data_IF_129084036633
#
_entry.id   IF_129084036633
#
_cell.length_a   1.000
_cell.length_b   1.000
_cell.length_c   1.000
_cell.angle_alpha   90.00
_cell.angle_beta   90.00
_cell.angle_gamma   90.00
#
_symmetry.space_group_name_H-M   'P 1'
#
loop_
_entity.id
_entity.type
_entity.pdbx_description
1 polymer ?
#
# COMPACT_ATOMS: atom_id res chain seq x y z
N UNK A 1 1.55 -39.60 -39.50
CA UNK A 1 2.91 -40.03 -39.27
C UNK A 1 3.70 -39.34 -39.46
N UNK A 2 4.59 -38.26 -38.89
CA UNK A 2 5.40 -37.95 -38.58
C UNK A 2 6.47 -38.32 -37.08
N UNK A 3 7.88 -38.99 -36.85
CA UNK A 3 7.88 -39.19 -35.58
C UNK A 3 8.34 -38.24 -34.65
N UNK A 4 7.98 -38.06 -33.29
CA UNK A 4 8.91 -37.10 -32.18
C UNK A 4 10.30 -37.56 -31.72
N UNK A 5 10.83 -36.37 -32.45
CA UNK A 5 12.57 -36.93 -31.95
C UNK A 5 12.39 -36.25 -30.55
N UNK A 6 13.16 -37.17 -29.92
CA UNK A 6 13.45 -36.95 -28.16
C UNK A 6 14.70 -36.21 -28.34
N UNK A 7 14.45 -35.19 -27.33
CA UNK A 7 16.24 -34.53 -27.17
C UNK A 7 15.72 -34.63 -25.54
N UNK A 8 16.52 -35.12 -24.48
CA UNK A 8 17.77 -35.39 -24.53
C UNK A 8 18.26 -33.86 -23.47
N UNK A 9 18.06 -34.74 -22.21
CA UNK A 9 18.95 -34.22 -20.94
C UNK A 9 20.09 -34.12 -20.85
N UNK A 10 20.81 -32.57 -20.29
CA UNK A 10 22.04 -33.24 -19.75
C UNK A 10 22.10 -33.11 -18.12
N UNK A 11 22.53 -33.72 -17.42
CA UNK A 11 23.00 -34.09 -16.13
C UNK A 11 24.49 -33.24 -15.50
N UNK A 12 24.14 -32.70 -14.52
CA UNK A 12 25.86 -32.88 -13.85
C UNK A 12 26.16 -31.15 -13.83
N UNK A 13 26.60 -30.41 -12.95
CA UNK A 13 27.31 -30.83 -11.59
C UNK A 13 26.43 -29.86 -10.20
N UNK A 14 26.21 -30.45 -8.67
CA UNK A 14 26.18 -29.93 -7.92
C UNK A 14 27.16 -29.92 -7.14
N UNK A 15 27.99 -28.55 -7.32
CA UNK A 15 29.20 -28.66 -6.28
C UNK A 15 28.71 -28.58 -4.56
N UNK A 16 28.78 -28.56 -3.86
CA UNK A 16 28.68 -28.60 -2.39
C UNK A 16 29.51 -28.66 -2.40
N UNK A 17 30.46 -27.18 -1.26
CA UNK A 17 31.49 -26.59 -0.63
C UNK A 17 30.96 -27.03 0.69
N UNK A 18 31.08 -27.80 1.92
CA UNK A 18 31.30 -27.01 3.47
C UNK A 18 31.90 -26.04 3.75
N UNK A 19 31.95 -25.26 4.52
CA UNK A 19 32.28 -24.63 5.27
C UNK A 19 31.82 -24.36 6.00
N UNK A 20 31.90 -24.20 7.52
CA UNK A 20 31.49 -23.35 8.57
C UNK A 20 33.24 -23.54 9.80
N UNK A 21 33.61 -21.81 9.96
CA UNK A 21 34.12 -22.33 11.22
C UNK A 21 33.22 -21.60 12.81
N UNK A 22 32.66 -22.28 13.50
CA UNK A 22 32.42 -21.55 15.14
C UNK A 22 33.86 -21.13 15.78
N UNK A 23 33.44 -20.05 16.52
CA UNK A 23 34.35 -20.04 17.68
C UNK A 23 35.15 -18.80 18.17
N UNK A 24 34.33 -18.19 18.67
CA UNK A 24 35.18 -17.13 19.63
C UNK A 24 34.37 -15.61 20.38
N UNK A 25 33.88 -16.37 21.59
CA UNK A 25 33.48 -15.25 22.80
C UNK A 25 34.52 -13.93 23.21
N UNK A 26 34.09 -13.08 23.29
CA UNK A 26 34.33 -11.67 24.46
C UNK A 26 33.42 -10.73 24.42
N UNK A 27 32.87 -10.18 25.29
CA UNK A 27 33.30 -9.63 26.67
C UNK A 27 32.62 -8.22 26.87
N UNK A 28 31.81 -7.89 27.20
CA UNK A 28 31.12 -6.50 27.12
C UNK A 28 30.20 -6.32 27.63
N UNK A 29 29.87 -6.55 29.25
CA UNK A 29 28.62 -6.19 30.00
C UNK A 29 28.77 -4.63 29.90
N UNK A 30 27.69 -4.09 29.23
CA UNK A 30 27.20 -2.96 28.53
C UNK A 30 26.21 -2.58 29.89
N UNK A 31 26.03 -2.04 30.97
CA UNK A 31 24.45 -2.05 31.54
C UNK A 31 23.80 -1.08 30.50
N UNK A 32 22.47 -1.12 29.95
CA UNK A 32 21.94 -0.07 30.04
C UNK A 32 21.15 0.32 30.86
N UNK A 33 21.52 1.69 31.25
CA UNK A 33 20.87 2.50 32.45
C UNK A 33 19.49 2.98 31.82
N UNK A 34 18.42 2.07 31.69
CA UNK A 34 16.52 2.76 31.47
C UNK A 34 16.75 3.82 32.26
N UNK A 35 17.01 5.34 31.47
CA UNK A 35 16.91 6.51 31.67
C UNK A 35 15.05 6.67 31.25
N UNK A 36 14.31 6.60 32.87
CA UNK A 36 12.48 6.95 32.67
C UNK A 36 12.80 8.31 32.06
N UNK A 37 11.72 8.39 31.57
CA UNK A 37 11.30 9.75 31.11
C UNK A 37 10.01 9.76 31.86
N UNK A 38 10.40 11.23 32.85
CA UNK A 38 9.32 12.25 33.67
C UNK A 38 8.04 12.38 33.16
N UNK A 39 7.15 11.70 33.58
CA UNK A 39 5.84 12.25 33.00
C UNK A 39 5.34 13.51 33.28
N UNK A 40 4.95 14.43 32.51
CA UNK A 40 4.46 15.51 32.57
C UNK A 40 3.37 15.49 32.89
N UNK A 41 2.73 16.40 34.02
CA UNK A 41 1.40 16.58 34.41
C UNK A 41 0.60 17.08 32.93
N UNK A 42 -0.21 15.94 32.52
CA UNK A 42 -1.45 16.76 31.66
C UNK A 42 -1.98 17.72 32.23
N UNK A 43 -2.10 19.36 32.20
CA UNK A 43 -3.07 20.41 32.47
C UNK A 43 -4.10 20.23 31.26
N UNK A 44 -5.06 19.73 32.08
CA UNK A 44 -6.68 19.82 31.33
C UNK A 44 -7.37 21.44 30.93
N UNK A 45 -6.96 22.08 29.75
CA UNK A 45 -7.19 22.95 29.25
C UNK A 45 -8.97 22.73 28.94
N UNK A 46 -9.26 23.35 30.25
CA UNK A 46 -10.90 23.18 30.25
C UNK A 46 -11.39 24.84 29.08
N UNK A 47 -11.66 24.45 28.14
CA UNK A 47 -11.85 25.39 27.21
C UNK A 47 -13.95 25.31 27.21
N UNK A 48 -14.30 26.58 28.57
CA UNK A 48 -15.49 27.01 28.56
C UNK A 48 -16.43 27.63 27.39
N UNK A 49 -16.42 27.42 26.42
CA UNK A 49 -17.39 28.09 25.32
C UNK A 49 -18.35 28.60 26.11
N UNK A 50 -18.49 30.23 26.04
CA UNK A 50 -19.38 30.93 26.26
C UNK A 50 -20.91 30.95 25.26
N UNK A 51 -21.82 29.69 25.71
CA UNK A 51 -23.22 30.10 24.53
C UNK A 51 -23.66 31.57 24.73
N UNK A 52 -23.67 31.76 23.74
CA UNK A 52 -24.16 33.56 23.93
C UNK A 52 -25.42 33.49 23.01
N UNK A 53 -26.16 33.14 23.50
CA UNK A 53 -28.31 33.48 23.05
C UNK A 53 -28.26 34.69 23.32
N UNK A 54 -28.67 35.08 21.76
CA UNK A 54 -29.55 36.53 20.98
C UNK A 54 -31.12 36.04 21.76
N UNK A 55 -31.49 37.14 22.96
CA UNK A 55 -32.40 37.56 23.18
C UNK A 55 -33.09 38.63 22.37
N UNK A 56 -34.29 37.93 21.51
CA UNK A 56 -35.52 38.50 21.00
C UNK A 56 -36.37 40.01 21.24
N UNK A 57 -35.70 40.85 20.65
CA UNK A 57 -36.34 42.11 20.58
C UNK A 57 -36.21 42.92 19.38
N UNK A 58 -37.78 42.15 19.14
CA UNK A 58 -38.52 43.09 18.01
C UNK A 58 -39.14 44.65 18.46
N UNK A 59 -38.31 45.64 17.47
CA UNK A 59 -38.97 46.26 17.50
C UNK A 59 -38.94 46.72 15.59
N UNK A 60 -40.68 47.38 16.05
CA UNK A 60 -41.13 47.55 14.29
C UNK A 60 -41.56 48.87 14.00
N UNK A 61 -40.74 49.16 12.52
CA UNK A 61 -40.66 50.21 11.86
C UNK A 61 -39.57 50.62 11.15
N UNK A 62 -39.67 50.75 9.74
CA UNK A 62 -41.15 51.45 8.90
C UNK A 62 -40.16 50.49 7.16
N UNK A 63 -40.95 50.93 6.49
CA UNK A 63 -40.61 51.06 4.90
C UNK A 63 -39.51 51.74 4.63
N UNK A 64 -39.26 50.15 3.44
CA UNK A 64 -38.12 50.94 2.24
C UNK A 64 -37.90 49.76 1.39
N UNK A 65 -38.34 49.76 0.22
CA UNK A 65 -37.16 48.96 -0.71
C UNK A 65 -37.24 47.23 -1.23
N UNK A 66 -38.01 47.07 -1.57
CA UNK A 66 -38.00 45.84 -2.43
C UNK A 66 -36.70 45.81 -3.46
N UNK A 67 -36.06 45.66 -2.88
CA UNK A 67 -34.37 44.91 -3.83
C UNK A 67 -34.49 43.19 -3.83
N UNK A 68 -34.98 42.73 -5.26
CA UNK A 68 -35.10 41.41 -5.65
C UNK A 68 -33.39 41.57 -5.70
N UNK A 69 -32.85 40.32 -4.93
CA UNK A 69 -31.68 39.89 -4.62
C UNK A 69 -32.07 39.16 -6.16
N UNK A 70 -31.33 38.89 -7.00
CA UNK A 70 -31.62 37.69 -7.98
C UNK A 70 -30.79 36.92 -7.58
N UNK A 71 -30.72 36.28 -6.33
CA UNK A 71 -29.92 35.13 -6.44
C UNK A 71 -29.67 34.15 -7.91
N UNK A 72 -28.46 34.77 -8.23
CA UNK A 72 -27.65 34.06 -9.57
C UNK A 72 -27.08 32.51 -8.70
N UNK A 73 -28.23 31.32 -9.13
CA UNK A 73 -27.66 30.21 -9.04
C UNK A 73 -26.43 29.75 -10.02
N UNK A 74 -25.61 29.73 -9.29
CA UNK A 74 -24.25 29.64 -9.92
C UNK A 74 -24.39 27.79 -9.96
N UNK A 75 -24.53 27.21 -11.37
CA UNK A 75 -24.66 25.65 -11.21
C UNK A 75 -23.10 25.78 -11.09
N UNK A 76 -22.65 25.20 -10.02
CA UNK A 76 -21.30 24.68 -9.49
C UNK A 76 -21.30 23.29 -10.50
N UNK A 77 -21.13 23.16 -11.60
CA UNK A 77 -20.92 22.01 -12.51
C UNK A 77 -19.21 21.54 -12.08
N UNK A 78 -19.60 20.43 -11.37
CA UNK A 78 -18.59 19.47 -10.70
C UNK A 78 -17.60 18.76 -11.90
N UNK A 79 -16.93 19.83 -13.30
CA UNK A 79 -16.21 19.31 -13.76
C UNK A 79 -15.04 18.58 -12.81
N UNK A 80 -14.61 17.23 -12.55
CA UNK A 80 -13.68 16.43 -12.02
C UNK A 80 -12.68 17.13 -12.70
N UNK A 81 -11.67 17.71 -11.79
CA UNK A 81 -10.24 17.95 -12.32
C UNK A 81 -9.50 16.76 -12.68
N UNK A 82 -9.53 16.91 -14.29
CA UNK A 82 -8.45 15.78 -14.71
C UNK A 82 -7.38 16.72 -14.04
N UNK A 83 -6.52 15.54 -13.40
CA UNK A 83 -4.92 15.74 -13.01
C UNK A 83 -4.19 15.29 -14.66
N UNK A 84 -3.82 16.53 -14.64
CA UNK A 84 -2.61 16.82 -15.82
C UNK A 84 -1.54 15.63 -15.89
N UNK A 85 -1.70 14.81 -16.88
CA UNK A 85 -0.85 13.66 -17.46
C UNK A 85 0.83 14.24 -16.50
N UNK A 86 1.48 12.83 -15.89
CA UNK A 86 2.39 12.93 -15.15
C UNK A 86 3.48 12.52 -16.73
N UNK A 87 4.86 13.19 -16.34
CA UNK A 87 5.84 12.82 -17.32
C UNK A 87 6.54 11.37 -16.85
N UNK A 88 6.93 10.74 -17.68
CA UNK A 88 7.40 9.35 -17.23
C UNK A 88 8.24 9.15 -16.14
N UNK A 89 9.02 9.97 -15.54
CA UNK A 89 9.86 10.20 -14.26
C UNK A 89 9.08 10.25 -12.66
N UNK A 90 7.97 11.54 -13.36
CA UNK A 90 6.85 11.24 -12.35
C UNK A 90 5.91 10.44 -11.62
N UNK A 91 5.40 9.69 -13.11
CA UNK A 91 4.45 8.65 -13.27
C UNK A 91 5.69 7.39 -12.34
N UNK A 92 6.96 6.90 -12.42
CA UNK A 92 7.44 6.18 -12.06
C UNK A 92 7.64 6.63 -10.55
N UNK A 93 8.13 7.40 -10.38
CA UNK A 93 8.29 7.94 -8.69
C UNK A 93 6.63 7.69 -7.63
N UNK A 94 5.66 7.90 -8.67
CA UNK A 94 4.38 8.19 -7.81
C UNK A 94 4.03 6.46 -8.04
N UNK A 95 4.58 5.45 -9.06
CA UNK A 95 4.10 4.31 -8.96
C UNK A 95 5.02 3.63 -7.30
N UNK A 96 6.42 3.84 -7.66
CA UNK A 96 6.79 3.52 -6.42
C UNK A 96 6.71 4.02 -4.77
N UNK A 97 5.89 5.82 -5.08
CA UNK A 97 5.23 6.25 -3.57
C UNK A 97 4.19 5.29 -3.36
N UNK A 98 3.34 4.20 -3.77
CA UNK A 98 1.92 3.56 -4.00
C UNK A 98 2.35 2.17 -3.68
N UNK A 99 3.82 1.83 -4.31
CA UNK A 99 3.95 0.24 -3.73
C UNK A 99 4.70 0.43 -2.32
N UNK A 100 5.81 1.31 -2.14
CA UNK A 100 6.73 0.74 -0.91
C UNK A 100 6.69 2.03 0.59
N UNK A 101 5.98 3.29 0.05
CA UNK A 101 5.77 4.35 0.97
C UNK A 101 4.46 4.46 1.70
N UNK A 102 3.66 3.54 0.97
CA UNK A 102 2.15 3.62 1.56
C UNK A 102 2.05 2.53 2.56
N UNK A 103 1.33 2.44 4.22
CA UNK A 103 0.72 1.54 4.78
C UNK A 103 -0.23 0.61 3.38
N UNK A 104 -0.47 -0.48 4.05
CA UNK A 104 -1.57 -1.64 2.96
C UNK A 104 -2.69 -1.11 3.23
N UNK A 105 -3.37 0.20 4.04
CA UNK A 105 -4.61 0.14 4.48
C UNK A 105 -4.72 1.78 3.24
N UNK A 106 -3.45 2.41 3.34
CA UNK A 106 -3.70 3.68 2.60
C UNK A 106 -3.60 3.47 0.84
N UNK A 107 -2.64 2.07 0.13
CA UNK A 107 -2.68 1.87 -0.84
C UNK A 107 -4.11 1.58 -1.06
N UNK A 108 -4.95 1.00 -0.12
CA UNK A 108 -6.67 0.35 -0.64
C UNK A 108 -7.33 1.57 -0.82
N UNK A 109 -7.12 2.76 -0.22
CA UNK A 109 -7.64 3.79 -0.81
C UNK A 109 -7.28 4.72 -1.99
N UNK A 110 -6.14 4.93 -1.64
CA UNK A 110 -5.32 4.72 -3.63
C UNK A 110 -6.06 4.05 -4.19
N UNK A 111 -6.13 2.82 -4.32
CA UNK A 111 -6.14 1.89 -5.19
C UNK A 111 -8.16 2.18 -5.57
N UNK A 112 -9.12 2.28 -4.67
CA UNK A 112 -9.75 3.33 -4.58
C UNK A 112 -10.84 4.23 -5.46
N UNK A 113 -9.82 5.06 -5.37
CA UNK A 113 -9.63 6.13 -5.88
C UNK A 113 -9.03 6.24 -7.84
N UNK A 114 -8.10 5.48 -7.83
CA UNK A 114 -7.55 4.56 -9.14
C UNK A 114 -7.06 6.74 -9.74
N UNK A 115 -5.94 6.77 -9.17
CA UNK A 115 -5.23 8.57 -9.39
C UNK A 115 -4.87 7.69 -10.70
N UNK A 116 -4.59 8.96 -12.16
CA UNK A 116 -3.59 8.74 -13.27
C UNK A 116 -4.18 7.73 -13.76
N UNK A 117 -5.48 7.10 -13.44
CA UNK A 117 -6.47 5.93 -14.46
C UNK A 117 -5.78 5.09 -15.51
N UNK A 118 -5.58 6.90 -16.95
CA UNK A 118 -5.09 7.14 -17.91
C UNK A 118 -3.82 6.21 -17.80
N UNK A 119 -2.94 6.44 -17.21
CA UNK A 119 -1.88 6.35 -17.57
C UNK A 119 -1.09 4.96 -16.20
N UNK A 120 -1.43 4.73 -14.97
CA UNK A 120 -1.41 3.95 -14.52
C UNK A 120 -2.25 2.81 -14.77
N UNK A 121 -1.51 1.48 -14.78
CA UNK A 121 -2.22 -0.03 -14.48
C UNK A 121 -2.89 -0.42 -13.31
N UNK A 122 -3.93 -0.16 -12.85
CA UNK A 122 -4.74 -0.92 -11.97
C UNK A 122 -6.13 -1.91 -12.05
N UNK A 123 -5.57 -2.98 -13.01
CA UNK A 123 -6.42 -4.14 -13.12
C UNK A 123 -5.95 -4.60 -12.30
N UNK A 124 -6.75 -5.86 -12.03
CA UNK A 124 -5.92 -6.94 -11.01
C UNK A 124 -6.63 -8.25 -11.25
N UNK A 125 -6.30 -9.10 -11.13
CA UNK A 125 -6.48 -10.86 -11.24
C UNK A 125 -6.75 -11.12 -9.61
N UNK A 126 -6.60 -10.72 -8.43
CA UNK A 126 -6.34 -10.95 -7.29
C UNK A 126 -5.29 -12.06 -7.21
N UNK A 127 -5.20 -13.00 -6.30
CA UNK A 127 -4.33 -13.84 -5.79
C UNK A 127 -4.52 -15.10 -6.98
N UNK A 128 -5.16 -14.59 -8.15
CA UNK A 128 -4.68 -15.89 -9.39
C UNK A 128 -4.96 -17.13 -9.69
N UNK A 129 -3.59 -17.84 -8.61
CA UNK A 129 -3.14 -18.95 -8.50
C UNK A 129 -3.24 -19.63 -7.19
N UNK A 130 -4.13 -19.09 -6.64
CA UNK A 130 -3.83 -18.89 -4.76
C UNK A 130 -5.46 -18.56 -4.28
N UNK A 131 -5.81 -19.02 -3.44
CA UNK A 131 -7.53 -18.96 -2.56
C UNK A 131 -6.77 -17.21 -2.29
N UNK A 132 -8.52 -16.31 -2.81
CA UNK A 132 -8.16 -15.04 -1.98
C UNK A 132 -8.45 -15.17 -0.49
N UNK A 133 -8.89 -16.54 0.20
CA UNK A 133 -8.84 -16.23 1.27
C UNK A 133 -8.54 -17.57 2.23
N UNK A 134 -7.83 -18.35 2.14
CA UNK A 134 -6.95 -19.40 3.02
C UNK A 134 -7.19 -19.73 4.01
N UNK A 135 -8.36 -20.13 4.10
CA UNK A 135 -8.09 -20.55 6.09
C UNK A 135 -9.19 -19.23 6.86
N UNK A 136 -9.66 -18.39 5.23
CA UNK A 136 -10.41 -17.17 6.68
C UNK A 136 -9.22 -15.81 6.35
N UNK A 137 -8.01 -15.39 6.24
CA UNK A 137 -7.18 -14.42 5.88
C UNK A 137 -7.39 -14.03 4.46
N UNK A 138 -7.89 -12.47 4.67
CA UNK A 138 -8.28 -11.62 2.86
C UNK A 138 -7.16 -11.20 2.65
N UNK A 139 -6.25 -12.27 1.97
CA UNK A 139 -5.20 -11.56 1.20
C UNK A 139 -5.27 -11.25 0.05
N UNK A 140 -6.46 -10.82 -0.48
CA UNK A 140 -6.48 -10.59 -1.67
C UNK A 140 -5.96 -8.47 -1.82
N UNK A 141 -6.18 -7.70 -0.62
CA UNK A 141 -5.88 -6.65 -0.31
C UNK A 141 -3.90 -6.66 -0.60
N UNK A 142 -3.27 -7.60 -0.50
CA UNK A 142 -2.31 -7.38 -1.13
C UNK A 142 -1.91 -7.64 -2.35
N UNK A 143 -2.50 -8.86 -2.73
CA UNK A 143 -2.50 -9.39 -4.36
C UNK A 143 -2.71 -8.24 -4.84
N UNK A 144 -3.78 -7.12 -4.82
CA UNK A 144 -3.63 -6.12 -5.51
C UNK A 144 -2.85 -4.99 -5.44
N UNK A 145 -1.57 -5.14 -4.55
CA UNK A 145 -0.87 -4.32 -4.56
C UNK A 145 0.42 -4.63 -5.19
N UNK A 146 0.04 -6.25 -4.96
CA UNK A 146 1.32 -7.12 -5.49
C UNK A 146 1.55 -6.40 -7.50
N UNK A 147 -0.24 -6.82 -8.32
CA UNK A 147 -0.42 -7.00 -9.33
C UNK A 147 -0.30 -5.57 -9.82
N UNK A 148 -0.66 -4.59 -9.29
CA UNK A 148 -0.16 -3.50 -9.50
C UNK A 148 1.05 -2.81 -9.33
N UNK A 149 2.21 -3.66 -8.89
CA UNK A 149 3.95 -3.33 -8.88
C UNK A 149 3.95 -4.07 -10.16
N UNK A 150 3.33 -5.22 -10.25
CA UNK A 150 4.11 -6.15 -11.28
C UNK A 150 3.63 -5.20 -13.03
N UNK A 151 2.02 -4.64 -12.89
CA UNK A 151 1.65 -4.32 -14.18
C UNK A 151 2.50 -3.35 -14.56
N UNK A 152 2.53 -2.52 -13.23
CA UNK A 152 3.18 -0.86 -14.07
C UNK A 152 4.48 -0.84 -14.16
N UNK A 153 5.59 -2.00 -13.68
CA UNK A 153 6.95 -2.01 -13.64
C UNK A 153 7.08 -2.25 -15.17
N UNK A 154 6.51 -3.43 -15.54
CA UNK A 154 6.00 -4.13 -16.90
C UNK A 154 5.93 -3.15 -17.88
N UNK A 155 4.56 -2.76 -17.79
CA UNK A 155 4.44 -1.06 -18.94
C UNK A 155 5.68 -0.06 -18.67
N UNK A 156 6.03 0.01 -17.73
CA UNK A 156 7.27 1.14 -17.63
C UNK A 156 8.46 1.02 -18.21
N UNK A 157 8.66 -0.22 -18.54
CA UNK A 157 9.92 -0.78 -18.43
C UNK A 157 11.24 -1.04 -18.13
N UNK A 158 10.42 -1.38 -16.57
CA UNK A 158 11.34 -1.41 -15.66
C UNK A 158 11.52 -2.84 -14.80
N UNK A 159 10.66 -3.91 -15.33
CA UNK A 159 10.83 -5.30 -14.62
C UNK A 159 11.97 -5.62 -14.62
N UNK A 160 12.55 -5.99 -13.77
CA UNK A 160 14.21 -7.09 -13.93
C UNK A 160 13.75 -7.86 -12.48
N UNK A 161 14.79 -8.59 -12.59
CA UNK A 161 14.76 -9.67 -11.02
C UNK A 161 15.20 -8.89 -9.95
N UNK A 162 15.78 -7.79 -9.80
CA UNK A 162 16.29 -6.81 -8.56
C UNK A 162 14.72 -6.16 -8.11
N UNK A 163 14.19 -5.40 -9.10
CA UNK A 163 12.63 -5.08 -9.07
C UNK A 163 11.65 -6.03 -8.78
N UNK A 164 11.86 -7.51 -9.53
CA UNK A 164 10.86 -8.01 -8.87
C UNK A 164 10.90 -8.26 -7.95
N UNK A 165 11.98 -8.84 -7.19
CA UNK A 165 12.39 -9.26 -5.43
C UNK A 165 11.57 -8.03 -5.00
N UNK A 166 11.73 -6.63 -5.43
CA UNK A 166 11.93 -5.62 -4.07
C UNK A 166 9.99 -5.78 -4.21
N UNK A 167 9.40 -6.04 -5.49
CA UNK A 167 7.57 -5.95 -4.92
C UNK A 167 7.55 -6.96 -4.51
N UNK A 168 7.77 -8.43 -4.91
CA UNK A 168 8.16 -9.86 -3.56
C UNK A 168 8.04 -9.34 -2.25
N UNK A 169 9.38 -8.95 -2.19
CA UNK A 169 9.30 -8.78 -0.17
C UNK A 169 8.27 -7.63 0.05
N UNK A 170 7.73 -7.28 -0.78
CA UNK A 170 6.96 -5.73 -0.32
C UNK A 170 5.56 -6.15 -0.11
N UNK A 171 4.68 -7.39 -1.10
CA UNK A 171 3.70 -8.43 -1.06
C UNK A 171 4.08 -9.27 0.72
N UNK A 172 5.55 -9.99 0.33
CA UNK A 172 5.87 -10.41 2.05
C UNK A 172 4.96 -9.61 3.11
N UNK A 173 5.68 -8.27 3.01
CA UNK A 173 4.96 -7.73 3.87
C UNK A 173 3.79 -7.23 4.45
N UNK A 174 2.56 -7.01 3.60
CA UNK A 174 1.60 -6.74 3.10
C UNK A 174 1.03 -8.35 3.87
N UNK A 175 1.29 -9.35 3.23
CA UNK A 175 0.75 -10.33 3.55
C UNK A 175 0.88 -10.69 5.41
N UNK A 176 2.48 -10.38 5.91
CA UNK A 176 2.43 -10.52 7.47
C UNK A 176 1.67 -9.02 8.54
N UNK A 177 1.41 -8.26 7.44
CA UNK A 177 0.35 -7.56 7.91
C UNK A 177 -0.85 -7.38 8.17
N UNK A 178 -1.58 -8.55 7.49
CA UNK A 178 -2.70 -9.07 7.50
C UNK A 178 -2.94 -9.97 8.42
N UNK A 179 -1.74 -10.51 8.46
CA UNK A 179 -1.43 -12.20 9.95
C UNK A 179 -1.56 -11.13 10.84
N UNK A 180 -1.11 -10.12 11.47
CA UNK A 180 -0.72 -9.38 12.72
C UNK A 180 -0.34 -10.42 13.86
N UNK A 181 0.72 -11.13 13.53
CA UNK A 181 1.77 -11.92 14.00
C UNK A 181 0.55 -13.49 14.42
N UNK A 182 -0.24 -13.78 13.97
CA UNK A 182 -1.29 -15.16 13.94
C UNK A 182 -0.56 -15.66 12.61
N UNK A 183 0.52 -17.09 13.81
CA UNK A 183 1.55 -17.90 13.08
C UNK A 183 1.08 -19.12 12.18
N UNK A 184 -0.52 -19.39 12.25
CA UNK A 184 -0.64 -20.43 10.56
C UNK A 184 -1.16 -19.38 9.49
N UNK A 185 -1.40 -17.95 9.80
CA UNK A 185 -1.47 -17.03 8.53
C UNK A 185 -0.02 -16.62 8.52
N UNK A 186 0.95 -16.28 9.00
CA UNK A 186 2.15 -16.02 8.86
C UNK A 186 3.19 -17.65 7.67
N UNK A 187 2.60 -18.94 8.42
CA UNK A 187 2.89 -19.78 7.48
C UNK A 187 2.12 -19.99 6.17
N UNK A 188 1.05 -19.40 6.01
CA UNK A 188 0.37 -19.58 4.33
C UNK A 188 0.91 -18.08 4.22
N UNK A 189 1.35 -17.09 4.35
CA UNK A 189 2.04 -16.00 4.04
C UNK A 189 3.21 -16.30 3.38
N UNK A 190 4.45 -17.50 4.02
CA UNK A 190 5.37 -17.58 3.57
C UNK A 190 4.89 -18.66 2.32
N UNK A 191 4.23 -19.50 1.91
CA UNK A 191 3.91 -20.58 1.09
C UNK A 191 3.80 -19.41 -0.37
N UNK A 192 2.39 -18.06 -0.10
CA UNK A 192 2.34 -17.34 -0.89
C UNK A 192 3.93 -16.65 -1.25
N UNK A 193 4.58 -16.12 -0.68
CA UNK A 193 5.80 -15.45 -0.83
C UNK A 193 6.48 -16.46 -2.17
N UNK A 194 6.57 -17.51 -1.42
CA UNK A 194 7.10 -18.73 -2.32
C UNK A 194 6.91 -19.19 -3.79
N UNK A 195 5.38 -18.65 -3.76
CA UNK A 195 4.83 -19.04 -5.10
C UNK A 195 5.39 -17.94 -6.01
N UNK A 196 5.58 -16.38 -5.97
CA UNK A 196 5.03 -15.64 -6.75
C UNK A 196 6.72 -15.93 -6.80
N UNK A 197 7.77 -16.12 -6.12
CA UNK A 197 9.29 -16.05 -6.26
C UNK A 197 9.37 -17.12 -7.50
N UNK A 198 8.72 -18.53 -7.26
CA UNK A 198 8.67 -19.45 -8.38
C UNK A 198 8.56 -19.31 -9.28
N UNK A 199 7.31 -18.85 -9.39
CA UNK A 199 6.05 -18.50 -10.74
C UNK A 199 6.09 -17.76 -11.48
N UNK A 200 6.14 -16.45 -10.98
CA UNK A 200 6.08 -14.82 -11.05
C UNK A 200 6.86 -14.58 -12.43
N UNK A 201 8.15 -15.30 -12.80
CA UNK A 201 8.79 -14.68 -13.82
C UNK A 201 7.95 -14.63 -15.14
N UNK A 202 6.71 -14.95 -15.44
CA UNK A 202 5.93 -15.18 -16.77
C UNK A 202 5.28 -13.64 -17.41
#
# INVERSE_FOLDING_TARGET
MPRKETAGLPAGNREFGPDSPNGGAAGGGGRCVIDQPTALPLRAFREEFPVSSPTTTLRRAARGVVTTIAVSAALVTGAGVAAADLSPAQLRSTTDSYLFSQSLTQFQTTRANRPYATQLDWSTDGCSNSPDNPFGFNFVKACYRHDFGYRNYKKQGRFTETTRLSIDNNFKTDLYTICAGNWSCNRTADVYYAAVRQFGNS
#
